data_IF_233134485528
#
_entry.id   IF_233134485528
#
_cell.length_a   1.000
_cell.length_b   1.000
_cell.length_c   1.000
_cell.angle_alpha   90.00
_cell.angle_beta   90.00
_cell.angle_gamma   90.00
#
_symmetry.space_group_name_H-M   'P 1'
#
loop_
_entity.id
_entity.type
_entity.pdbx_description
1 polymer ?
#
# COMPACT_ATOMS: atom_id res chain seq x y z
N UNK A 1 8.87 1.64 12.47
CA UNK A 1 10.34 1.63 11.84
C UNK A 1 10.67 0.31 11.00
N UNK A 2 11.52 0.32 10.07
CA UNK A 2 11.38 -0.96 9.25
C UNK A 2 11.06 -2.26 9.66
N UNK A 3 10.20 -3.27 9.97
CA UNK A 3 9.79 -4.11 10.31
C UNK A 3 9.04 -4.25 11.12
N UNK A 4 8.24 -3.10 11.28
CA UNK A 4 7.33 -2.71 12.36
C UNK A 4 5.94 -3.02 11.90
N UNK A 5 5.22 -3.64 12.24
CA UNK A 5 3.99 -3.95 11.57
C UNK A 5 2.62 -3.53 12.13
N UNK A 6 1.64 -2.78 11.23
CA UNK A 6 0.83 -1.25 11.63
C UNK A 6 -0.20 -2.33 10.84
N UNK A 7 -1.51 -1.51 11.05
CA UNK A 7 -3.03 -1.52 10.45
C UNK A 7 -3.32 -0.65 9.79
N UNK A 8 -4.03 -0.67 8.52
CA UNK A 8 -4.37 0.57 7.87
C UNK A 8 -5.75 -0.06 7.14
N UNK A 9 -6.74 0.40 6.77
CA UNK A 9 -7.61 0.06 5.76
C UNK A 9 -7.28 0.42 4.47
N UNK A 10 -7.44 -0.99 3.28
CA UNK A 10 -7.19 -0.98 1.98
C UNK A 10 -7.96 0.13 1.45
N UNK A 11 -7.95 1.23 0.53
CA UNK A 11 -8.35 1.85 0.20
C UNK A 11 -8.59 1.55 -1.55
N UNK A 12 -7.97 1.21 -2.48
CA UNK A 12 -7.86 1.03 -3.44
C UNK A 12 -6.50 -0.02 -3.89
N UNK A 13 -6.72 -1.38 -4.93
CA UNK A 13 -5.91 -2.16 -5.47
C UNK A 13 -5.75 -2.12 -6.92
N UNK A 14 -4.98 -2.51 -7.54
CA UNK A 14 -4.55 -2.53 -8.98
C UNK A 14 -3.35 -3.62 -9.42
N UNK A 15 -3.33 -3.96 -10.69
CA UNK A 15 -2.03 -4.90 -10.52
C UNK A 15 -1.20 -5.13 -10.28
N UNK A 16 -0.51 -3.49 -9.72
CA UNK A 16 0.71 -3.19 -9.22
C UNK A 16 0.81 -3.68 -7.65
N UNK A 17 -0.73 -3.82 -6.97
CA UNK A 17 -0.71 -3.46 -5.13
C UNK A 17 -1.42 -3.22 -5.01
N UNK A 18 -1.51 -2.74 -3.55
CA UNK A 18 -2.64 -2.44 -2.85
C UNK A 18 -2.20 -1.02 -1.87
N UNK A 19 -3.31 0.07 -1.97
CA UNK A 19 -2.61 1.04 -1.53
C UNK A 19 -3.45 0.95 0.11
N UNK A 20 -2.94 1.51 0.74
CA UNK A 20 -3.15 1.61 1.92
C UNK A 20 -3.10 2.94 2.71
N UNK A 21 -4.70 2.98 3.31
CA UNK A 21 -4.34 4.32 4.48
C UNK A 21 -4.70 3.90 6.22
N UNK A 22 -3.94 4.40 6.56
CA UNK A 22 -3.35 4.89 8.12
C UNK A 22 -4.60 5.75 8.62
N UNK A 23 -5.25 6.42 7.83
CA UNK A 23 -6.10 7.12 8.51
C UNK A 23 -5.46 8.92 8.48
N UNK A 24 -4.27 9.00 8.99
CA UNK A 24 -3.59 10.37 8.96
C UNK A 24 -2.42 10.28 7.73
N UNK A 25 -2.02 9.61 7.09
CA UNK A 25 -1.03 8.96 6.12
C UNK A 25 -1.72 7.84 4.98
N UNK A 26 -1.56 8.46 3.68
CA UNK A 26 -2.32 7.42 2.66
C UNK A 26 -1.23 6.85 1.41
N UNK A 27 0.26 7.19 1.79
CA UNK A 27 1.35 6.75 0.78
C UNK A 27 1.87 5.91 1.42
N UNK A 28 1.13 5.03 1.94
CA UNK A 28 1.37 3.33 1.92
C UNK A 28 0.86 2.55 0.97
N UNK A 29 2.06 1.96 -0.07
CA UNK A 29 1.59 0.86 -0.83
C UNK A 29 2.33 -0.71 -0.28
N UNK A 30 1.72 -1.63 -0.83
CA UNK A 30 2.27 -3.08 -0.42
C UNK A 30 2.22 -3.38 -1.93
N UNK A 31 3.46 -3.53 -3.01
CA UNK A 31 3.46 -4.32 -4.18
C UNK A 31 3.10 -6.07 -4.60
N UNK A 32 2.50 -6.08 -5.36
CA UNK A 32 2.34 -7.64 -5.90
C UNK A 32 3.54 -8.22 -5.24
N UNK A 33 4.71 -8.03 -5.24
CA UNK A 33 6.19 -8.68 -5.09
C UNK A 33 5.90 -9.32 -4.08
N UNK A 34 5.19 -8.83 -3.15
CA UNK A 34 5.03 -8.34 -1.46
C UNK A 34 3.77 -8.97 -0.65
N UNK A 35 3.01 -9.58 -1.71
CA UNK A 35 1.56 -9.81 -1.36
C UNK A 35 1.93 -11.31 -1.14
N UNK A 36 0.74 -11.87 -0.55
CA UNK A 36 1.11 -13.54 0.27
C UNK A 36 1.37 -14.73 -0.90
N UNK A 37 2.14 -15.67 -0.88
CA UNK A 37 2.85 -16.47 -1.62
C UNK A 37 1.42 -16.93 -1.94
N UNK A 38 1.54 -17.00 -3.63
CA UNK A 38 0.52 -17.46 -4.60
C UNK A 38 -1.17 -16.77 -4.68
N UNK A 39 -0.66 -15.47 -3.99
CA UNK A 39 -1.66 -14.39 -4.20
C UNK A 39 -1.97 -13.94 -5.85
N UNK A 40 -3.14 -13.71 -6.58
CA UNK A 40 -3.20 -13.51 -7.96
C UNK A 40 -4.26 -12.49 -7.89
N UNK A 41 -4.30 -11.38 -9.07
CA UNK A 41 -4.98 -10.67 -10.11
C UNK A 41 -5.76 -10.99 -10.52
N UNK A 42 -7.24 -11.22 -9.80
CA UNK A 42 -8.21 -11.49 -10.84
C UNK A 42 -8.58 -10.19 -11.67
N UNK A 43 -8.75 -10.60 -13.23
CA UNK A 43 -9.03 -8.79 -13.80
C UNK A 43 -10.38 -9.02 -14.62
N UNK A 44 -11.51 -9.78 -14.01
CA UNK A 44 -12.58 -10.28 -14.13
C UNK A 44 -13.41 -9.13 -12.84
N UNK A 45 -13.01 -9.32 -11.35
CA UNK A 45 -13.33 -8.69 -10.34
C UNK A 45 -12.19 -7.52 -9.90
N UNK A 46 -11.22 -7.40 -10.45
CA UNK A 46 -10.51 -6.01 -10.36
C UNK A 46 -9.95 -6.28 -9.13
N UNK A 47 -9.51 -7.71 -8.36
CA UNK A 47 -9.37 -7.44 -6.84
C UNK A 47 -8.21 -8.62 -6.91
N UNK A 48 -7.21 -8.85 -5.61
CA UNK A 48 -6.34 -9.50 -5.56
C UNK A 48 -6.83 -10.13 -4.72
N UNK A 49 -6.49 -12.30 -5.18
CA UNK A 49 -7.65 -13.14 -4.23
C UNK A 49 -5.81 -13.99 -3.62
N UNK A 50 -5.86 -14.12 -2.34
CA UNK A 50 -4.83 -15.52 -1.93
C UNK A 50 -5.50 -17.25 -1.95
N UNK A 51 -5.38 -17.54 -2.33
CA UNK A 51 -5.62 -19.28 -2.20
C UNK A 51 -5.26 -19.93 -1.00
N UNK A 52 -5.81 -20.26 -0.32
CA UNK A 52 -5.60 -20.78 1.23
C UNK A 52 -6.37 -22.47 0.94
N UNK A 53 -5.46 -23.53 0.68
CA UNK A 53 -6.41 -24.92 0.78
C UNK A 53 -7.41 -25.18 -0.10
N UNK A 54 -7.32 -23.89 -0.84
CA UNK A 54 -8.86 -24.16 -2.44
C UNK A 54 -10.22 -23.34 -1.80
N UNK A 55 -9.71 -22.70 -0.43
CA UNK A 55 -10.34 -21.02 -0.45
C UNK A 55 -9.87 -19.80 -0.73
N UNK A 56 -11.29 -19.08 -1.53
CA UNK A 56 -10.09 -18.30 -2.07
C UNK A 56 -10.54 -17.20 -0.72
N UNK A 57 -9.37 -16.17 -0.76
CA UNK A 57 -9.47 -14.98 0.50
C UNK A 57 -9.37 -13.79 -0.47
N UNK A 58 -10.59 -12.83 -0.91
CA UNK A 58 -10.15 -11.68 -1.12
C UNK A 58 -9.72 -10.25 -0.84
N UNK A 59 -8.76 -9.45 -0.91
CA UNK A 59 -8.34 -8.61 -0.51
C UNK A 59 -9.17 -7.21 -0.60
N UNK A 60 -10.56 -7.48 0.49
CA UNK A 60 -11.50 -6.61 0.25
C UNK A 60 -11.31 -5.67 0.50
N UNK A 61 -11.41 -4.50 -0.58
CA UNK A 61 -11.20 -2.47 0.20
C UNK A 61 -11.95 -2.20 1.18
N UNK A 62 -11.68 -1.37 1.36
CA UNK A 62 -12.15 -0.61 3.03
C UNK A 62 -12.37 -1.27 4.04
N UNK A 63 -11.56 -2.91 4.18
CA UNK A 63 -10.87 -3.15 5.61
C UNK A 63 -9.87 -3.29 6.18
N UNK A 64 -9.90 -3.80 7.19
CA UNK A 64 -8.72 -3.51 7.73
C UNK A 64 -7.71 -4.31 7.68
N UNK A 65 -6.19 -4.51 7.12
CA UNK A 65 -5.38 -4.99 7.03
C UNK A 65 -4.09 -4.59 7.89
N UNK A 66 -3.16 -5.82 8.02
CA UNK A 66 -1.93 -5.57 8.51
C UNK A 66 -0.86 -5.85 7.74
N UNK A 67 -0.06 -4.99 7.84
CA UNK A 67 1.06 -5.50 6.99
C UNK A 67 2.59 -4.68 8.01
N UNK A 68 3.62 -5.28 6.93
CA UNK A 68 4.97 -5.28 8.22
C UNK A 68 5.38 -3.85 7.04
N UNK A 69 5.97 -2.76 7.65
CA UNK A 69 6.93 -2.33 7.31
C UNK A 69 7.95 -2.44 6.43
N UNK A 70 8.40 -2.50 4.96
CA UNK A 70 9.61 -3.10 4.25
C UNK A 70 10.82 -2.19 4.10
N UNK A 71 9.90 -0.56 3.72
CA UNK A 71 10.53 0.29 3.31
C UNK A 71 10.30 1.73 3.72
N UNK A 72 10.66 2.44 4.32
CA UNK A 72 9.92 4.15 4.19
C UNK A 72 11.43 4.94 2.93
N UNK A 73 10.73 5.13 2.14
CA UNK A 73 11.25 6.03 0.83
C UNK A 73 10.55 8.01 1.33
N UNK A 74 11.99 8.46 1.10
CA UNK A 74 12.03 9.92 1.15
C UNK A 74 12.17 10.58 -0.54
N UNK A 75 11.48 10.89 -0.74
CA UNK A 75 11.80 11.94 -2.38
C UNK A 75 12.76 13.14 -2.17
N UNK A 76 13.68 12.54 -2.84
CA UNK A 76 14.95 13.47 -2.70
C UNK A 76 14.87 15.25 -3.14
N UNK A 77 14.69 16.00 -2.18
CA UNK A 77 15.08 17.48 -3.05
C UNK A 77 15.36 17.69 -4.42
N UNK A 78 14.57 18.17 -5.38
CA UNK A 78 15.09 18.39 -6.31
C UNK A 78 15.96 19.71 -6.31
N UNK A 79 16.92 19.89 -7.05
CA UNK A 79 17.75 21.04 -6.98
C UNK A 79 17.03 22.26 -7.57
N UNK A 80 16.12 22.04 -8.24
CA UNK A 80 15.11 23.08 -9.22
C UNK A 80 14.36 24.10 -7.76
N UNK A 81 14.46 23.75 -6.77
CA UNK A 81 13.80 23.85 -5.64
C UNK A 81 14.87 25.27 -4.58
N UNK A 82 15.71 25.52 -5.38
CA UNK A 82 16.99 26.07 -5.12
C UNK A 82 17.30 27.14 -6.46
N UNK A 83 16.26 27.54 -7.22
CA UNK A 83 16.44 29.30 -8.05
C UNK A 83 15.79 30.34 -7.34
N UNK A 84 16.32 31.36 -7.06
CA UNK A 84 15.66 32.17 -6.33
C UNK A 84 14.97 32.84 -7.62
N UNK A 85 14.45 34.09 -7.35
CA UNK A 85 12.95 34.58 -7.95
C UNK A 85 14.21 34.94 -9.53
N UNK A 86 13.71 34.02 -10.40
CA UNK A 86 14.07 34.84 -11.86
C UNK A 86 13.28 35.33 -12.77
N UNK A 87 13.14 36.28 -13.12
CA UNK A 87 12.22 37.34 -13.68
C UNK A 87 12.54 37.25 -15.64
N UNK A 88 11.20 36.11 -15.69
CA UNK A 88 10.82 36.67 -16.88
C UNK A 88 11.64 35.26 -18.05
N UNK A 89 10.23 34.34 -18.91
CA UNK A 89 9.64 34.26 -19.72
C UNK A 89 9.24 32.98 -20.33
N UNK A 90 7.80 33.36 -20.69
CA UNK A 90 7.10 32.77 -21.76
C UNK A 90 7.02 33.12 -22.99
N UNK A 91 6.41 32.11 -24.20
CA UNK A 91 5.66 31.05 -24.16
C UNK A 91 5.96 29.61 -24.77
N UNK A 92 4.91 28.27 -24.28
CA UNK A 92 4.68 27.54 -25.93
C UNK A 92 5.51 26.21 -25.21
N UNK A 93 4.84 24.89 -24.58
CA UNK A 93 4.50 24.18 -25.17
C UNK A 93 3.35 23.15 -24.14
N UNK A 94 2.38 22.37 -24.88
CA UNK A 94 1.22 21.98 -24.22
C UNK A 94 1.99 21.32 -23.29
N UNK A 95 1.08 21.85 -21.62
CA UNK A 95 1.61 21.40 -20.50
C UNK A 95 0.98 19.72 -20.00
N UNK A 96 2.25 19.18 -20.34
CA UNK A 96 1.28 17.73 -19.51
C UNK A 96 0.44 17.55 -18.75
N UNK A 97 -0.27 16.85 -18.69
CA UNK A 97 -1.12 17.06 -17.03
C UNK A 97 -0.20 16.73 -15.92
N UNK A 98 -0.28 17.39 -15.00
CA UNK A 98 0.85 17.69 -14.09
C UNK A 98 0.99 16.10 -13.55
N UNK A 99 2.45 15.74 -13.81
CA UNK A 99 2.40 14.53 -13.31
C UNK A 99 2.53 14.38 -11.71
N UNK A 100 1.69 13.43 -11.55
CA UNK A 100 1.32 13.45 -9.70
C UNK A 100 2.62 13.83 -9.00
N UNK A 101 2.92 14.48 -8.50
CA UNK A 101 3.90 15.40 -7.63
C UNK A 101 4.18 13.77 -6.50
N UNK A 102 5.27 13.10 -7.04
CA UNK A 102 5.28 11.82 -5.98
C UNK A 102 5.93 12.90 -4.85
N UNK A 103 5.07 11.96 -3.87
CA UNK A 103 5.20 12.27 -2.89
C UNK A 103 5.91 12.12 -2.05
N UNK A 104 6.71 13.35 -0.84
CA UNK A 104 7.19 13.55 0.20
C UNK A 104 7.98 12.32 0.86
N UNK A 105 7.08 11.44 0.93
CA UNK A 105 7.42 10.33 2.00
C UNK A 105 6.52 9.34 1.70
N UNK A 106 6.76 8.01 1.30
CA UNK A 106 6.63 6.70 0.81
C UNK A 106 6.80 5.78 1.82
N UNK A 107 6.04 4.99 2.50
CA UNK A 107 5.94 3.73 3.28
C UNK A 107 5.37 2.56 2.01
N UNK A 108 6.96 1.40 1.85
CA UNK A 108 6.55 0.66 1.17
C UNK A 108 6.00 -0.30 2.50
N UNK A 109 4.83 -1.33 2.08
CA UNK A 109 4.34 -2.30 3.12
C UNK A 109 4.90 -3.92 2.57
N UNK A 110 4.60 -4.87 3.50
CA UNK A 110 4.33 -6.14 2.86
C UNK A 110 3.22 -7.35 3.57
N UNK A 111 2.83 -7.71 2.76
CA UNK A 111 2.12 -8.99 3.78
C UNK A 111 2.26 -10.12 3.31
N UNK A 112 3.01 -10.83 2.95
CA UNK A 112 3.83 -11.66 2.68
C UNK A 112 4.39 -12.85 3.67
N UNK A 113 3.86 -12.60 4.94
CA UNK A 113 4.38 -13.39 6.61
C UNK A 113 2.90 -13.81 6.93
N UNK A 114 2.97 -15.01 8.08
CA UNK A 114 1.52 -15.24 8.11
C UNK A 114 1.06 -13.88 9.46
N UNK A 115 0.26 -14.06 9.84
CA UNK A 115 -0.71 -12.98 10.83
C UNK A 115 -0.90 -11.50 9.70
N UNK A 116 -0.06 -11.44 8.79
CA UNK A 116 -0.31 -10.29 7.97
C UNK A 116 -1.40 -10.15 6.85
N UNK A 117 -1.85 -9.47 6.03
CA UNK A 117 -3.59 -9.42 5.55
C UNK A 117 -4.73 -9.06 6.14
N UNK A 118 -5.56 -9.37 5.71
CA UNK A 118 -6.63 -8.77 6.07
C UNK A 118 -7.09 -9.13 7.96
N UNK A 119 -7.21 -8.59 8.47
CA UNK A 119 -7.85 -8.99 9.81
C UNK A 119 -8.69 -9.94 9.88
N UNK A 120 -9.89 -9.81 9.18
CA UNK A 120 -11.00 -10.77 9.34
C UNK A 120 -10.17 -12.04 8.93
N UNK A 121 -9.15 -12.38 8.11
CA UNK A 121 -8.86 -14.06 8.02
C UNK A 121 -8.12 -14.65 9.53
N UNK A 122 -7.69 -14.33 10.38
CA UNK A 122 -7.29 -14.49 11.45
C UNK A 122 -8.17 -14.64 12.78
N UNK A 123 -9.50 -14.31 12.27
CA UNK A 123 -10.18 -14.60 13.37
C UNK A 123 -10.56 -15.88 13.81
N UNK A 124 -10.07 -16.56 14.81
CA UNK A 124 -10.82 -17.68 15.28
C UNK A 124 -9.30 -18.54 15.79
N UNK A 125 -7.97 -17.44 15.64
CA UNK A 125 -6.77 -18.63 16.13
C UNK A 125 -6.41 -18.16 17.74
N UNK A 126 -7.12 -17.20 18.60
CA UNK A 126 -6.92 -17.25 19.96
C UNK A 126 -7.88 -16.68 20.65
N UNK A 127 -9.11 -17.24 20.62
CA UNK A 127 -10.60 -17.21 21.73
C UNK A 127 -11.16 -18.78 22.39
N UNK A 128 -9.69 -19.39 22.23
CA UNK A 128 -10.29 -20.51 22.88
C UNK A 128 -8.77 -20.34 24.17
N UNK A 129 -9.22 -21.03 25.54
CA UNK A 129 -8.01 -20.41 26.67
C UNK A 129 -8.04 -19.19 27.73
N UNK A 130 -9.01 -18.96 27.79
CA UNK A 130 -9.31 -17.57 29.16
C UNK A 130 -10.76 -17.54 29.77
N UNK A 131 -11.26 -18.83 29.88
CA UNK A 131 -12.34 -19.27 30.61
C UNK A 131 -12.31 -19.99 31.89
N UNK A 132 -11.13 -19.91 33.04
CA UNK A 132 -11.09 -20.98 34.39
C UNK A 132 -12.21 -20.72 35.43
#
# INVERSE_FOLDING_TARGET
FVGEVLCGKLVSCDPQGIRISLGFFDEVHVPSSLLQEGAAWDDNEQIWVWHVGGTPLHLDLLNQGRFRVDQVLFREPSREAVTGPSVAQKPSLPQAPAAEATPAMRIVGGMDKPGLGLTTWWRGQGQADDDD
#
